data_IF_568181157631
#
_entry.id   IF_568181157631
#
_cell.length_a   1.000
_cell.length_b   1.000
_cell.length_c   1.000
_cell.angle_alpha   90.00
_cell.angle_beta   90.00
_cell.angle_gamma   90.00
#
_symmetry.space_group_name_H-M   'P 1'
#
loop_
_entity.id
_entity.type
_entity.pdbx_description
1 polymer ?
#
# COMPACT_ATOMS: atom_id res chain seq x y z
N UNK A 1 -5.83 -27.58 10.70
CA UNK A 1 -5.71 -27.31 9.54
C UNK A 1 -5.51 -26.36 8.88
N UNK A 2 -4.25 -26.38 9.32
CA UNK A 2 -3.22 -24.52 8.91
C UNK A 2 -3.37 -24.52 6.94
N UNK A 3 -3.76 -23.84 7.12
CA UNK A 3 -4.33 -23.24 5.31
C UNK A 3 -3.32 -22.41 5.03
N UNK A 4 -1.98 -23.38 4.66
CA UNK A 4 -0.73 -22.77 3.75
C UNK A 4 -1.15 -21.87 2.70
N UNK A 5 -0.93 -20.64 3.28
CA UNK A 5 -1.66 -19.43 2.03
C UNK A 5 -0.17 -18.89 1.81
N UNK A 6 0.93 -19.51 1.92
CA UNK A 6 2.39 -18.93 1.19
C UNK A 6 1.81 -19.48 -0.16
N UNK A 7 1.31 -18.77 -0.94
CA UNK A 7 1.06 -17.90 -2.19
C UNK A 7 2.95 -17.73 -3.08
N UNK A 8 3.39 -19.09 -3.23
CA UNK A 8 4.56 -18.80 -3.97
C UNK A 8 4.66 -17.38 -4.91
N UNK A 9 5.38 -16.76 -4.61
CA UNK A 9 5.69 -15.26 -5.30
C UNK A 9 6.79 -15.78 -6.31
N UNK A 10 5.94 -15.86 -7.58
CA UNK A 10 7.01 -16.18 -8.42
C UNK A 10 8.10 -14.99 -9.01
N UNK A 11 9.30 -15.57 -8.32
CA UNK A 11 9.92 -14.63 -9.20
C UNK A 11 10.96 -14.66 -10.60
N UNK A 12 10.00 -15.56 -10.99
CA UNK A 12 10.63 -14.93 -13.02
C UNK A 12 9.17 -14.75 -13.32
N UNK A 13 8.62 -13.79 -12.91
CA UNK A 13 7.71 -12.73 -13.42
C UNK A 13 8.17 -11.96 -14.62
N UNK A 14 7.97 -11.96 -16.19
CA UNK A 14 8.42 -11.18 -16.60
C UNK A 14 7.67 -9.55 -16.43
N UNK A 15 8.91 -8.99 -16.16
CA UNK A 15 9.28 -7.96 -15.88
C UNK A 15 8.93 -6.66 -17.36
N UNK A 16 7.47 -6.04 -17.56
CA UNK A 16 7.69 -5.59 -18.46
C UNK A 16 8.75 -4.23 -18.81
N UNK A 17 9.72 -4.36 -19.79
CA UNK A 17 10.43 -3.70 -20.32
C UNK A 17 10.00 -2.48 -20.72
N UNK A 18 10.28 -1.07 -20.67
CA UNK A 18 9.79 0.35 -21.31
C UNK A 18 9.77 1.01 -19.85
N UNK A 19 9.44 2.89 -20.52
CA UNK A 19 9.45 4.05 -19.66
C UNK A 19 7.71 3.81 -19.53
N UNK A 20 7.55 3.78 -18.26
CA UNK A 20 6.12 4.67 -18.03
C UNK A 20 6.33 6.29 -18.09
N UNK A 21 5.32 6.56 -19.37
CA UNK A 21 4.96 7.90 -19.45
C UNK A 21 3.46 8.10 -18.98
N UNK A 22 3.62 9.21 -18.18
CA UNK A 22 2.45 10.20 -18.11
C UNK A 22 1.02 10.78 -19.17
N UNK A 23 0.34 9.57 -18.98
CA UNK A 23 -0.89 10.22 -19.57
C UNK A 23 -1.10 11.76 -19.93
N UNK A 24 -1.20 11.85 -20.98
CA UNK A 24 -1.55 13.54 -21.62
C UNK A 24 -3.01 13.58 -20.92
N UNK A 25 -4.13 12.50 -20.70
CA UNK A 25 -5.91 13.12 -20.11
C UNK A 25 -5.50 13.20 -18.60
N UNK A 26 -4.40 13.06 -17.75
CA UNK A 26 -4.70 13.38 -16.22
C UNK A 26 -4.98 14.65 -16.05
N UNK A 27 -5.83 14.84 -15.42
CA UNK A 27 -6.06 16.18 -14.15
C UNK A 27 -4.51 16.75 -14.04
N UNK A 28 -4.43 18.08 -14.09
CA UNK A 28 -3.51 18.66 -13.46
C UNK A 28 -3.00 18.54 -11.71
N UNK A 29 -4.45 17.70 -10.42
CA UNK A 29 -3.98 17.28 -9.35
C UNK A 29 -3.47 15.86 -9.53
N UNK A 30 -4.26 14.95 -10.34
CA UNK A 30 -3.83 13.60 -10.44
C UNK A 30 -2.10 13.56 -11.25
N UNK A 31 -1.89 14.58 -11.90
CA UNK A 31 -0.72 15.09 -12.76
C UNK A 31 0.68 15.43 -11.17
N UNK A 32 0.22 15.89 -10.56
CA UNK A 32 1.04 16.18 -9.32
C UNK A 32 1.29 15.02 -8.61
N UNK A 33 0.19 14.27 -8.06
CA UNK A 33 -0.02 12.77 -7.40
C UNK A 33 1.22 11.92 -8.32
N UNK A 34 0.85 11.57 -10.05
CA UNK A 34 2.02 11.01 -10.70
C UNK A 34 2.86 11.12 -10.07
N UNK A 35 3.70 12.29 -10.54
CA UNK A 35 5.13 12.88 -9.92
C UNK A 35 5.30 12.65 -8.97
N UNK A 36 4.89 12.74 -7.75
CA UNK A 36 5.56 11.91 -6.42
C UNK A 36 5.53 10.75 -6.16
N UNK A 37 4.78 10.02 -6.69
CA UNK A 37 4.45 8.31 -6.05
C UNK A 37 5.59 8.00 -7.36
N UNK A 38 5.74 8.20 -8.67
CA UNK A 38 6.71 7.97 -9.47
C UNK A 38 8.14 8.17 -9.19
N UNK A 39 8.77 8.79 -8.47
CA UNK A 39 10.04 8.86 -7.71
C UNK A 39 10.02 7.93 -7.11
N UNK A 40 8.82 7.82 -6.24
CA UNK A 40 9.38 6.81 -5.14
C UNK A 40 9.08 5.07 -5.09
N UNK A 41 7.81 4.88 -6.10
CA UNK A 41 7.88 3.91 -6.97
C UNK A 41 8.68 3.34 -7.60
N UNK A 42 9.25 3.98 -8.40
CA UNK A 42 9.98 3.53 -9.89
C UNK A 42 11.67 2.31 -9.27
N UNK A 43 12.41 3.09 -8.10
CA UNK A 43 13.67 2.91 -7.63
C UNK A 43 13.05 1.45 -7.19
N UNK A 44 11.89 1.01 -6.53
CA UNK A 44 11.43 0.01 -5.90
C UNK A 44 10.98 -0.71 -6.78
N UNK A 45 11.38 -0.77 -8.02
CA UNK A 45 10.54 -1.59 -9.37
C UNK A 45 9.65 -1.73 -9.36
N UNK A 46 8.39 -1.52 -8.55
CA UNK A 46 6.79 -1.81 -8.12
C UNK A 46 6.23 -0.65 -9.30
N UNK A 47 6.66 -0.08 -9.87
CA UNK A 47 5.97 0.09 -11.09
C UNK A 47 6.74 0.29 -12.46
N UNK A 48 5.63 -0.57 -13.20
CA UNK A 48 6.21 -0.96 -14.53
C UNK A 48 4.94 -0.26 -15.54
N UNK A 49 5.06 -0.29 -17.46
CA UNK A 49 4.25 -0.09 -17.87
C UNK A 49 3.28 -0.82 -18.04
N UNK A 50 2.97 -1.74 -17.47
CA UNK A 50 1.64 -2.96 -17.12
C UNK A 50 0.88 -2.43 -16.17
N UNK A 51 1.81 -1.62 -15.51
CA UNK A 51 0.83 -1.09 -14.12
C UNK A 51 0.14 0.78 -14.20
N UNK A 52 -0.25 0.83 -15.63
CA UNK A 52 0.47 2.05 -15.81
C UNK A 52 -2.00 2.25 -15.64
N UNK A 53 -2.74 1.32 -15.87
CA UNK A 53 -4.06 1.73 -15.89
C UNK A 53 -4.38 1.82 -14.38
N UNK A 54 -3.61 1.48 -13.39
CA UNK A 54 -4.31 0.85 -12.39
C UNK A 54 -3.67 1.98 -11.45
N UNK A 55 -2.30 2.60 -11.55
CA UNK A 55 -1.42 3.77 -11.27
C UNK A 55 -2.42 5.20 -11.88
N UNK A 56 -2.63 5.14 -12.74
CA UNK A 56 -3.71 6.29 -13.26
C UNK A 56 -4.90 6.71 -12.38
N UNK A 57 -5.45 5.40 -12.06
CA UNK A 57 -6.70 4.84 -10.99
C UNK A 57 -5.94 5.49 -9.70
N UNK A 58 -5.11 5.58 -9.14
CA UNK A 58 -4.41 5.13 -7.90
C UNK A 58 -4.74 6.78 -7.85
N UNK A 59 -3.80 7.91 -8.78
CA UNK A 59 -3.51 9.21 -8.89
C UNK A 59 -4.93 10.36 -9.06
N UNK A 60 -5.76 9.89 -10.00
CA UNK A 60 -7.56 10.49 -10.18
C UNK A 60 -7.85 9.88 -9.04
N UNK A 61 -8.09 8.96 -7.98
CA UNK A 61 -8.63 9.48 -6.61
C UNK A 61 -8.18 9.98 -5.92
N UNK A 62 -6.76 10.21 -5.38
CA UNK A 62 -6.15 10.75 -4.93
C UNK A 62 -7.13 12.46 -5.03
N UNK A 63 -6.58 13.02 -6.56
CA UNK A 63 -7.15 14.10 -6.96
C UNK A 63 -8.80 14.34 -6.62
N UNK A 64 -9.46 13.28 -6.71
CA UNK A 64 -10.83 13.17 -6.08
C UNK A 64 -11.12 13.64 -4.76
N UNK A 65 -10.33 12.84 -3.86
CA UNK A 65 -9.89 13.18 -2.45
C UNK A 65 -9.63 14.92 -2.14
N UNK A 66 -9.14 15.21 -2.73
CA UNK A 66 -8.41 16.33 -2.28
C UNK A 66 -9.50 17.17 -3.22
N UNK A 67 -10.21 17.46 -4.05
CA UNK A 67 -11.01 18.26 -4.71
C UNK A 67 -12.17 18.00 -3.41
N UNK A 68 -12.52 16.72 -3.34
CA UNK A 68 -13.54 16.46 -2.36
C UNK A 68 -13.29 17.22 -0.89
N UNK A 69 -12.11 16.97 -0.31
CA UNK A 69 -12.40 17.89 1.16
C UNK A 69 -12.24 19.29 0.98
N UNK A 70 -11.50 19.99 -0.40
CA UNK A 70 -11.45 21.50 -0.43
C UNK A 70 -12.58 21.33 -0.13
N UNK A 71 -14.09 21.02 -1.48
CA UNK A 71 -14.99 21.55 -1.18
C UNK A 71 -16.09 21.04 0.15
N UNK A 72 -15.67 20.38 0.48
CA UNK A 72 -16.26 19.72 2.07
C UNK A 72 -15.86 21.12 3.09
N UNK A 73 -14.36 21.58 3.19
CA UNK A 73 -14.12 22.81 4.06
C UNK A 73 -14.79 23.74 3.47
N UNK A 74 -14.83 24.15 2.25
CA UNK A 74 -15.65 25.34 1.64
C UNK A 74 -17.10 25.41 2.46
N UNK A 75 -17.83 24.30 2.32
CA UNK A 75 -19.41 24.44 2.42
C UNK A 75 -19.96 23.68 3.80
N UNK A 76 -19.33 23.05 4.45
CA UNK A 76 -19.17 22.12 5.74
C UNK A 76 -19.71 21.41 5.37
N UNK A 77 -20.11 20.32 6.78
CA UNK A 77 -20.30 18.71 6.64
C UNK A 77 -22.15 18.50 6.31
N UNK A 78 -23.08 19.42 6.41
CA UNK A 78 -24.04 19.99 6.35
C UNK A 78 -24.52 21.10 4.80
N UNK A 79 -25.27 20.50 3.65
CA UNK A 79 -24.95 21.50 3.05
C UNK A 79 -27.02 22.22 3.39
N UNK A 80 -27.61 23.32 3.02
CA UNK A 80 -28.86 23.43 2.18
C UNK A 80 -29.16 23.04 1.03
N UNK A 81 -30.35 22.27 0.78
CA UNK A 81 -30.88 21.86 -0.49
C UNK A 81 -32.14 21.99 -0.42
N UNK A 82 -32.37 23.06 -1.01
CA UNK A 82 -34.08 23.79 -1.47
C UNK A 82 -34.60 23.94 0.24
N UNK A 83 -33.46 24.44 0.90
CA UNK A 83 -34.19 25.16 2.08
C UNK A 83 -34.24 24.33 2.99
N UNK A 84 -33.52 22.57 3.15
CA UNK A 84 -33.50 21.56 3.97
C UNK A 84 -32.15 21.24 4.15
N UNK A 85 -31.62 21.06 5.38
CA UNK A 85 -30.36 20.12 5.64
C UNK A 85 -29.97 18.72 5.48
N UNK A 86 -29.02 19.11 4.57
CA UNK A 86 -28.96 17.67 4.16
C UNK A 86 -27.32 17.41 4.23
N UNK A 87 -26.72 16.66 4.34
CA UNK A 87 -25.08 15.83 4.36
C UNK A 87 -24.86 16.25 2.98
N UNK A 88 -23.55 16.87 3.41
CA UNK A 88 -23.11 17.21 1.75
C UNK A 88 -22.62 16.35 1.07
N UNK A 89 -23.15 16.35 -0.21
CA UNK A 89 -23.14 15.09 -1.26
C UNK A 89 -21.30 14.72 -1.40
N UNK A 90 -20.38 15.97 -1.19
CA UNK A 90 -19.28 15.52 -1.09
C UNK A 90 -18.38 14.76 -0.60
N UNK A 91 -18.99 14.42 1.00
CA UNK A 91 -18.48 13.48 1.79
C UNK A 91 -18.40 11.94 1.22
N UNK A 92 -19.70 11.69 0.95
CA UNK A 92 -19.74 10.47 -0.16
C UNK A 92 -18.46 10.06 -1.34
N UNK A 93 -18.29 11.04 -2.19
CA UNK A 93 -17.86 10.65 -3.01
C UNK A 93 -16.34 10.98 -2.30
N UNK A 94 -16.07 11.58 -1.39
CA UNK A 94 -14.45 11.60 -0.92
C UNK A 94 -14.72 9.94 -0.40
N UNK A 95 -15.31 9.66 0.66
CA UNK A 95 -15.50 8.09 1.13
C UNK A 95 -14.97 7.02 0.31
N UNK A 96 -15.66 7.22 -1.06
CA UNK A 96 -15.47 6.12 -1.98
C UNK A 96 -14.71 6.10 -2.38
N UNK A 97 -14.35 7.57 -2.94
CA UNK A 97 -12.77 7.40 -3.31
C UNK A 97 -11.27 7.02 -2.51
N UNK A 98 -11.60 7.33 -0.72
CA UNK A 98 -10.69 6.46 0.00
C UNK A 98 -10.87 5.52 -0.18
N UNK A 99 -12.00 4.18 0.09
CA UNK A 99 -12.79 3.37 -0.08
C UNK A 99 -11.30 2.37 -1.08
N UNK A 100 -11.19 3.18 -2.11
CA UNK A 100 -10.85 2.52 -3.57
C UNK A 100 -9.06 2.84 -3.12
N UNK A 101 -8.94 4.13 -3.00
CA UNK A 101 -7.28 4.52 -2.40
C UNK A 101 -6.86 3.26 -1.57
N UNK A 102 -7.51 2.62 -0.28
CA UNK A 102 -7.24 1.77 0.62
C UNK A 102 -6.41 0.12 0.19
N UNK A 103 -7.63 0.27 -1.02
CA UNK A 103 -7.26 -1.12 -2.14
C UNK A 103 -5.66 -0.62 -3.04
N UNK A 104 -6.02 0.15 -3.29
CA UNK A 104 -4.77 0.51 -4.26
C UNK A 104 -3.65 0.85 -3.66
N UNK A 105 -3.45 1.36 -2.45
CA UNK A 105 -2.33 1.71 -1.78
C UNK A 105 -1.63 -0.35 -1.56
N UNK A 106 -2.70 -0.58 -1.37
CA UNK A 106 -2.17 -2.05 -0.77
C UNK A 106 -1.48 -3.28 -2.27
N UNK A 107 -1.91 -3.06 -3.31
CA UNK A 107 -1.76 -3.51 -4.72
C UNK A 107 0.23 -2.68 -4.72
N UNK A 108 0.35 -1.49 -4.48
CA UNK A 108 1.61 -0.45 -4.87
C UNK A 108 2.49 -0.44 -3.61
N UNK A 109 2.18 -1.39 -2.93
CA UNK A 109 2.96 -1.40 -1.53
C UNK A 109 3.22 0.07 -0.91
N UNK A 110 2.30 0.51 -0.83
CA UNK A 110 2.08 2.05 -0.30
C UNK A 110 1.73 2.05 1.34
N UNK A 111 0.90 0.57 1.81
CA UNK A 111 1.13 0.44 3.16
C UNK A 111 1.72 -0.39 3.68
N UNK A 112 2.12 -0.09 5.01
CA UNK A 112 3.25 -0.70 6.15
C UNK A 112 3.46 -2.28 5.45
N UNK A 113 1.71 -3.03 6.36
CA UNK A 113 1.45 -4.19 5.87
C UNK A 113 1.79 -4.64 4.46
N UNK A 114 1.58 -4.26 3.06
CA UNK A 114 2.20 -4.39 2.05
C UNK A 114 3.86 -4.52 1.32
N UNK A 115 4.04 -3.23 2.22
CA UNK A 115 5.80 -3.18 2.07
C UNK A 115 6.41 -4.13 2.75
N UNK A 116 5.87 -4.71 4.17
CA UNK A 116 6.54 -5.81 4.82
C UNK A 116 6.24 -7.09 3.75
N UNK A 117 5.16 -7.37 3.27
CA UNK A 117 4.79 -8.50 1.99
C UNK A 117 5.74 -8.14 0.94
N UNK A 118 5.94 -6.95 0.76
CA UNK A 118 7.21 -7.57 -0.70
C UNK A 118 8.44 -7.55 0.02
N UNK A 119 9.13 -6.39 0.62
CA UNK A 119 10.78 -6.81 1.13
C UNK A 119 10.88 -8.41 1.97
N UNK A 120 9.32 -9.27 2.61
CA UNK A 120 9.86 -10.68 2.77
C UNK A 120 9.61 -11.47 1.35
N UNK A 121 9.20 -11.05 0.09
CA UNK A 121 9.23 -11.80 -0.91
C UNK A 121 10.27 -11.54 -1.69
N UNK A 122 11.43 -10.25 -1.10
CA UNK A 122 12.38 -10.20 -2.54
C UNK A 122 13.08 -10.46 -1.49
N UNK A 123 13.71 -10.11 -0.03
CA UNK A 123 14.61 -11.14 0.64
C UNK A 123 15.38 -12.28 0.05
N UNK A 124 16.53 -12.41 0.31
CA UNK A 124 17.24 -14.13 0.59
C UNK A 124 16.59 -14.49 1.54
N UNK A 125 16.60 -15.72 0.98
CA UNK A 125 16.41 -16.89 2.35
C UNK A 125 16.74 -16.54 3.11
N UNK A 126 16.39 -16.29 4.43
CA UNK A 126 17.06 -16.41 5.55
C UNK A 126 17.92 -17.54 5.82
N UNK A 127 19.32 -17.83 5.88
CA UNK A 127 19.89 -19.11 6.45
C UNK A 127 19.06 -19.84 7.52
N UNK A 128 18.65 -20.77 7.50
CA UNK A 128 17.80 -21.91 8.45
C UNK A 128 18.89 -21.62 9.54
N UNK A 129 18.15 -21.01 10.58
CA UNK A 129 19.08 -20.70 11.94
C UNK A 129 18.59 -22.43 12.26
N UNK A 130 19.51 -23.19 12.08
CA UNK A 130 19.82 -24.47 12.63
C UNK A 130 19.36 -24.10 14.15
N UNK A 131 17.96 -24.51 14.94
CA UNK A 131 17.69 -24.47 16.31
C UNK A 131 18.30 -25.38 17.06
N UNK A 132 18.88 -26.51 16.36
CA UNK A 132 19.71 -27.85 17.24
C UNK A 132 20.94 -26.83 18.20
N UNK A 133 21.24 -25.94 17.62
CA UNK A 133 22.44 -25.19 18.53
C UNK A 133 21.97 -24.14 19.52
N UNK A 134 20.71 -24.09 19.70
CA UNK A 134 20.33 -22.85 20.86
C UNK A 134 19.59 -23.59 21.82
N UNK A 135 19.17 -25.09 21.68
CA UNK A 135 18.56 -25.81 22.58
C UNK A 135 19.63 -26.19 23.61
N UNK A 136 20.81 -26.96 22.68
CA UNK A 136 22.08 -27.45 23.96
C UNK A 136 22.91 -26.02 25.08
N UNK A 137 22.55 -25.04 24.59
CA UNK A 137 23.04 -23.95 25.18
C UNK A 137 22.15 -23.23 26.18
N UNK A 138 21.12 -23.29 26.36
CA UNK A 138 19.59 -22.74 27.15
C UNK A 138 19.66 -23.66 28.35
N UNK A 139 20.12 -25.11 27.80
CA UNK A 139 19.85 -26.35 29.05
C UNK A 139 20.92 -26.87 29.64
N UNK A 140 21.93 -25.94 29.38
CA UNK A 140 23.14 -26.66 29.75
C UNK A 140 23.61 -25.88 30.90
N UNK A 141 23.14 -24.88 31.39
CA UNK A 141 23.07 -23.96 32.75
C UNK A 141 21.53 -24.44 33.82
N UNK A 142 21.83 -25.38 34.17
CA UNK A 142 20.75 -25.66 35.22
C UNK A 142 21.11 -25.19 36.36
N UNK A 143 20.06 -25.10 37.35
CA UNK A 143 20.52 -23.92 38.80
C UNK A 143 21.08 -24.59 39.89
N UNK A 144 22.03 -24.23 40.01
CA UNK A 144 23.00 -25.00 40.82
C UNK A 144 22.34 -25.28 42.37
N UNK A 145 22.26 -26.37 42.89
CA UNK A 145 21.95 -26.97 44.05
C UNK A 145 21.93 -25.96 45.13
N UNK A 146 21.13 -25.31 45.50
CA UNK A 146 21.02 -24.26 47.22
C UNK A 146 21.38 -25.75 47.71
N UNK A 147 22.40 -25.61 49.06
CA UNK A 147 22.87 -26.25 49.95
C UNK A 147 22.52 -25.52 51.32
N UNK A 148 21.27 -26.29 51.96
CA UNK A 148 21.34 -25.87 53.37
C UNK A 148 22.36 -25.60 54.30
#
# INVERSE_FOLDING_TARGET
>A
MEGTWHRRINRAEPKPDGVLRVPRNLSPAARRHWKRLAVILRPLGLLTPADRDAFVSLVENLAIVDKGRAEVAKSGLVVAVRGKPCVNPFLRVVRDAENQLIRLFGEFGLSPASRTRLYSALAPPSPSVDNSDLSESYFADGPEPILQ
#
